data_IF_784172983626
#
_entry.id   IF_784172983626
#
_cell.length_a   1.000
_cell.length_b   1.000
_cell.length_c   1.000
_cell.angle_alpha   90.00
_cell.angle_beta   90.00
_cell.angle_gamma   90.00
#
_symmetry.space_group_name_H-M   'P 1'
#
loop_
_entity.id
_entity.type
_entity.pdbx_description
1 polymer ?
#
# COMPACT_ATOMS: atom_id res chain seq x y z
N UNK A 1 -24.79 40.47 -11.02
CA UNK A 1 -25.01 39.41 -10.32
C UNK A 1 -24.87 37.99 -10.37
N UNK A 2 -23.36 37.55 -10.78
CA UNK A 2 -23.10 35.90 -11.43
C UNK A 2 -23.45 35.03 -10.45
N UNK A 3 -24.52 34.00 -10.63
CA UNK A 3 -24.82 32.84 -9.89
C UNK A 3 -24.17 31.82 -10.03
N UNK A 4 -22.93 32.07 -9.16
CA UNK A 4 -22.13 30.69 -9.33
C UNK A 4 -22.82 29.50 -9.38
N UNK A 5 -22.93 28.66 -10.41
CA UNK A 5 -23.57 27.19 -10.86
C UNK A 5 -22.70 26.22 -9.84
N UNK A 6 -22.97 25.74 -8.50
CA UNK A 6 -22.52 24.98 -7.83
C UNK A 6 -22.98 23.91 -8.88
N UNK A 7 -21.81 23.23 -9.79
CA UNK A 7 -21.76 21.60 -10.04
C UNK A 7 -22.10 20.64 -8.89
N UNK A 8 -23.24 20.23 -8.62
CA UNK A 8 -23.22 18.94 -7.82
C UNK A 8 -23.03 17.98 -8.42
N UNK A 9 -21.56 17.28 -8.34
CA UNK A 9 -21.41 16.08 -8.67
C UNK A 9 -22.16 14.92 -8.47
N UNK A 10 -22.86 14.36 -9.85
CA UNK A 10 -24.50 13.71 -9.47
C UNK A 10 -24.01 12.62 -8.17
N UNK A 11 -24.67 12.25 -7.43
CA UNK A 11 -24.94 11.03 -6.12
C UNK A 11 -25.25 9.93 -7.02
N UNK A 12 -23.75 9.00 -6.65
CA UNK A 12 -23.96 7.93 -7.20
C UNK A 12 -25.04 7.05 -6.91
N UNK A 13 -25.56 6.46 -7.85
CA UNK A 13 -26.94 5.69 -7.33
C UNK A 13 -26.64 4.62 -6.39
N UNK A 14 -27.59 3.86 -5.96
CA UNK A 14 -27.47 3.16 -4.93
C UNK A 14 -26.86 1.67 -5.70
N UNK A 15 -27.18 1.40 -6.59
CA UNK A 15 -26.89 -0.16 -7.19
C UNK A 15 -25.27 0.20 -7.39
N UNK A 16 -24.71 1.21 -7.76
CA UNK A 16 -23.51 1.31 -8.13
C UNK A 16 -22.49 1.35 -6.55
N UNK A 17 -23.33 2.50 -5.55
CA UNK A 17 -22.86 2.33 -4.23
C UNK A 17 -22.59 0.83 -3.49
N UNK A 18 -24.04 -0.15 -4.21
CA UNK A 18 -23.95 -1.30 -3.15
C UNK A 18 -22.88 -2.27 -4.07
N UNK A 19 -22.34 -2.15 -5.06
CA UNK A 19 -21.50 -2.78 -6.17
C UNK A 19 -20.43 -2.78 -5.27
N UNK A 20 -20.01 -1.46 -5.44
CA UNK A 20 -18.81 -0.78 -4.42
C UNK A 20 -18.44 -1.83 -2.88
N UNK A 21 -19.55 -1.42 -2.36
CA UNK A 21 -19.06 -1.45 -1.27
C UNK A 21 -19.13 -3.74 -1.55
N UNK A 22 -19.58 -4.53 -2.02
CA UNK A 22 -19.00 -5.75 -2.26
C UNK A 22 -17.85 -6.27 -2.50
N UNK A 23 -17.38 -5.07 -3.77
CA UNK A 23 -16.31 -5.24 -4.21
C UNK A 23 -14.95 -4.74 -3.14
N UNK A 24 -15.39 -4.03 -2.40
CA UNK A 24 -14.62 -3.54 -1.05
C UNK A 24 -14.29 -4.83 -0.10
N UNK A 25 -15.70 -5.60 -0.29
CA UNK A 25 -15.45 -6.73 1.14
C UNK A 25 -15.08 -7.76 0.20
N UNK A 26 -15.16 -8.13 -0.66
CA UNK A 26 -14.30 -9.53 -1.47
C UNK A 26 -12.78 -9.42 -1.57
N UNK A 27 -12.48 -8.01 -1.28
CA UNK A 27 -11.09 -7.44 -1.33
C UNK A 27 -10.06 -7.89 -0.06
N UNK A 28 -11.06 -7.38 0.83
CA UNK A 28 -10.52 -7.75 2.27
C UNK A 28 -10.70 -9.17 2.25
N UNK A 29 -11.56 -9.91 1.80
CA UNK A 29 -11.71 -11.56 2.07
C UNK A 29 -10.74 -12.67 0.87
N UNK A 30 -10.53 -11.54 0.24
CA UNK A 30 -9.31 -12.18 -0.99
C UNK A 30 -9.76 -12.93 -1.90
N UNK A 31 -11.30 -12.84 -2.11
CA UNK A 31 -11.93 -13.08 -3.03
C UNK A 31 -11.92 -13.16 -4.28
N UNK A 32 -10.65 -13.45 -5.02
CA UNK A 32 -10.63 -13.38 -6.55
C UNK A 32 -11.27 -14.05 -7.76
N UNK A 33 -12.14 -15.16 -7.22
CA UNK A 33 -12.89 -15.63 -8.07
C UNK A 33 -14.28 -14.78 -8.49
N UNK A 34 -14.54 -14.17 -7.80
CA UNK A 34 -15.79 -12.98 -7.48
C UNK A 34 -15.28 -11.53 -8.77
N UNK A 35 -13.93 -11.19 -8.02
CA UNK A 35 -13.58 -10.27 -8.68
C UNK A 35 -12.93 -10.23 -10.03
N UNK A 36 -12.39 -11.64 -10.60
CA UNK A 36 -11.45 -11.59 -11.37
C UNK A 36 -12.71 -11.16 -12.96
N UNK A 37 -13.82 -11.67 -13.06
CA UNK A 37 -14.86 -11.22 -14.20
C UNK A 37 -14.96 -9.78 -14.13
N UNK A 38 -14.56 -8.92 -13.15
CA UNK A 38 -14.96 -7.56 -13.24
C UNK A 38 -13.92 -6.99 -13.42
N UNK A 39 -12.53 -7.49 -13.37
CA UNK A 39 -11.07 -6.88 -13.61
C UNK A 39 -11.09 -7.30 -15.35
N UNK A 40 -11.60 -8.32 -15.65
CA UNK A 40 -11.74 -8.93 -17.22
C UNK A 40 -12.83 -8.39 -17.79
N UNK A 41 -14.11 -7.16 -17.61
CA UNK A 41 -14.57 -6.62 -17.81
C UNK A 41 -14.51 -5.10 -18.11
N UNK A 42 -13.14 -4.55 -17.16
CA UNK A 42 -12.60 -3.37 -17.36
C UNK A 42 -13.37 -2.47 -15.98
N UNK A 43 -13.60 -3.42 -14.94
CA UNK A 43 -13.77 -2.73 -13.62
C UNK A 43 -12.82 -1.63 -13.29
N UNK A 44 -13.14 -0.51 -12.88
CA UNK A 44 -12.00 0.40 -12.18
C UNK A 44 -10.88 -0.16 -11.44
N UNK A 45 -9.41 -0.58 -11.38
CA UNK A 45 -9.26 -0.63 -10.51
C UNK A 45 -8.29 0.09 -9.27
N UNK A 46 -8.77 1.42 -9.61
CA UNK A 46 -8.24 2.63 -8.80
C UNK A 46 -8.91 2.86 -7.92
N UNK A 47 -10.38 2.11 -7.79
CA UNK A 47 -11.25 2.51 -6.69
C UNK A 47 -10.96 2.96 -4.88
N UNK A 48 -10.97 3.76 -4.24
CA UNK A 48 -10.69 4.05 -3.25
C UNK A 48 -12.05 4.17 -2.09
N UNK A 49 -11.97 4.09 -1.42
CA UNK A 49 -13.25 4.14 -0.02
C UNK A 49 -12.89 5.18 0.76
N UNK A 50 -13.51 5.38 1.51
CA UNK A 50 -13.92 6.69 2.41
C UNK A 50 -12.65 7.27 3.26
N UNK A 51 -11.55 6.34 3.44
CA UNK A 51 -10.30 5.75 4.20
C UNK A 51 -9.34 6.52 2.94
N UNK A 52 -9.73 6.60 1.90
CA UNK A 52 -8.38 6.60 0.68
C UNK A 52 -8.04 5.84 0.20
N UNK A 53 -8.33 4.28 1.44
CA UNK A 53 -7.47 3.22 0.54
C UNK A 53 -7.96 2.55 -0.22
N UNK A 54 -7.35 2.54 -1.63
CA UNK A 54 -7.21 1.52 -2.88
C UNK A 54 -7.67 -0.15 -2.58
N UNK A 55 -8.36 -0.48 -3.60
CA UNK A 55 -8.49 -2.14 -3.51
C UNK A 55 -6.94 -2.85 -3.77
N UNK A 56 -5.48 -1.89 -4.35
CA UNK A 56 -4.48 -2.92 -3.81
C UNK A 56 -3.59 -2.50 -2.49
N UNK A 57 -4.19 -1.28 -1.86
CA UNK A 57 -4.21 -1.31 -0.25
C UNK A 57 -4.34 -1.89 0.14
N UNK A 58 -6.29 -2.37 0.30
CA UNK A 58 -6.35 -3.72 1.22
C UNK A 58 -6.13 -4.62 0.88
N UNK A 59 -5.68 -5.10 -0.57
CA UNK A 59 -5.35 -6.29 -0.81
C UNK A 59 -3.92 -6.67 -0.15
N UNK A 60 -3.10 -5.82 -0.40
CA UNK A 60 -1.50 -5.75 0.45
C UNK A 60 -1.59 -5.53 1.75
N UNK A 61 -2.70 -4.88 2.39
CA UNK A 61 -2.64 -5.42 3.77
C UNK A 61 -3.52 -6.24 4.98
N UNK A 62 -4.24 -7.49 3.78
CA UNK A 62 -4.64 -8.49 4.37
C UNK A 62 -4.20 -9.73 3.91
N UNK A 63 -2.82 -9.21 2.93
CA UNK A 63 -1.96 -10.39 2.70
C UNK A 63 -2.24 -11.19 1.57
N UNK A 64 -3.15 -10.78 0.74
CA UNK A 64 -3.97 -11.40 -0.71
C UNK A 64 -2.84 -11.32 -1.94
N UNK A 65 -1.89 -11.96 -1.77
CA UNK A 65 -0.75 -11.96 -2.97
C UNK A 65 -1.02 -12.04 -4.44
N UNK A 66 -2.06 -13.27 -4.65
CA UNK A 66 -3.13 -13.15 -5.75
C UNK A 66 -3.54 -12.40 -6.30
N UNK A 67 -4.50 -11.86 -5.28
CA UNK A 67 -5.21 -10.61 -5.81
C UNK A 67 -4.43 -9.23 -6.16
N UNK A 68 -3.54 -9.30 -4.82
CA UNK A 68 -2.50 -8.14 -5.61
C UNK A 68 -1.96 -8.18 -6.95
N UNK A 69 -1.68 -9.38 -7.58
CA UNK A 69 -1.17 -10.10 -8.64
C UNK A 69 -2.31 -9.41 -9.90
N UNK A 70 -3.47 -9.83 -9.42
CA UNK A 70 -4.58 -9.51 -10.61
C UNK A 70 -4.43 -7.94 -10.66
N UNK A 71 -5.28 -7.34 -9.44
CA UNK A 71 -5.33 -6.30 -9.64
C UNK A 71 -3.43 -5.34 -10.24
N UNK A 72 -2.82 -5.52 -10.32
CA UNK A 72 -1.71 -5.24 -10.66
C UNK A 72 -1.73 -5.38 -12.24
N UNK A 73 -1.92 -6.59 -12.87
CA UNK A 73 -2.39 -6.69 -14.49
C UNK A 73 -3.48 -6.16 -14.85
N UNK A 74 -4.83 -5.74 -13.89
CA UNK A 74 -5.63 -4.72 -13.77
C UNK A 74 -5.30 -3.40 -14.13
N UNK A 75 -4.38 -3.02 -14.22
CA UNK A 75 -3.71 -1.64 -13.86
C UNK A 75 -3.84 -0.70 -12.65
N UNK A 76 -4.10 -1.69 -11.34
CA UNK A 76 -4.00 -0.84 -10.08
C UNK A 76 -2.62 -0.44 -10.02
N UNK A 77 -2.54 0.91 -9.57
CA UNK A 77 -1.63 2.12 -9.52
C UNK A 77 -0.56 1.41 -7.74
N UNK A 78 0.04 1.53 -8.21
CA UNK A 78 0.92 0.68 -6.76
C UNK A 78 1.48 2.17 -6.02
N UNK A 79 1.68 3.02 -6.28
CA UNK A 79 2.18 4.51 -5.74
C UNK A 79 1.35 5.33 -5.20
N UNK A 80 -0.55 4.38 -5.09
CA UNK A 80 -1.92 5.27 -4.26
C UNK A 80 -1.38 5.28 -3.10
N UNK A 81 -1.37 6.49 -2.28
CA UNK A 81 -1.47 6.05 -0.66
C UNK A 81 -2.56 6.40 -0.04
N UNK A 82 -2.60 6.11 0.88
CA UNK A 82 -4.17 6.45 1.65
C UNK A 82 -3.94 8.01 1.99
N UNK A 83 -5.16 8.09 3.04
CA UNK A 83 -5.39 9.41 4.02
C UNK A 83 -5.09 9.19 5.36
N UNK A 84 -4.13 8.05 5.16
CA UNK A 84 -2.86 8.38 6.28
C UNK A 84 -1.28 8.18 5.53
N UNK A 85 -0.52 8.47 4.66
CA UNK A 85 0.21 8.58 3.66
C UNK A 85 1.00 6.93 3.43
N UNK A 86 0.07 5.91 3.61
CA UNK A 86 0.25 5.29 3.45
C UNK A 86 0.52 4.38 2.58
N UNK A 87 1.44 3.86 1.53
CA UNK A 87 1.28 2.77 0.37
C UNK A 87 1.32 1.70 0.27
N UNK A 88 0.79 0.55 -0.67
CA UNK A 88 0.61 -0.56 -0.65
C UNK A 88 1.53 -0.91 -0.01
N UNK A 89 2.78 -0.55 -0.54
CA UNK A 89 4.03 -1.42 -0.23
C UNK A 89 4.30 -1.25 1.28
N UNK A 90 4.26 0.15 1.70
CA UNK A 90 4.55 0.40 3.00
C UNK A 90 3.32 -0.99 4.03
N UNK A 91 1.84 -0.95 3.61
CA UNK A 91 1.05 -1.56 4.38
C UNK A 91 1.03 -3.21 4.30
N UNK A 92 1.42 -3.69 3.07
CA UNK A 92 2.53 -5.05 3.41
C UNK A 92 3.23 -5.19 4.43
N UNK A 93 4.48 -4.01 4.03
CA UNK A 93 5.87 -3.95 5.20
C UNK A 93 5.48 -3.96 6.37
N UNK A 94 4.54 -3.39 6.60
CA UNK A 94 3.64 -3.15 8.07
C UNK A 94 3.65 -4.30 8.68
N UNK A 95 2.58 -5.41 7.75
CA UNK A 95 2.06 -6.95 8.50
C UNK A 95 3.11 -7.79 8.30
N UNK A 96 4.73 -7.69 7.69
CA UNK A 96 5.45 -8.43 7.71
C UNK A 96 5.15 -9.86 6.17
N UNK A 97 4.47 -9.00 5.20
CA UNK A 97 3.91 -10.10 4.28
C UNK A 97 5.06 -9.75 3.13
N UNK A 98 6.00 -10.92 3.00
CA UNK A 98 7.59 -10.57 2.28
C UNK A 98 6.54 -11.57 0.57
N UNK A 99 5.68 -12.28 0.56
CA UNK A 99 5.08 -12.50 -1.03
C UNK A 99 4.25 -11.13 -1.27
N UNK A 100 3.58 -10.40 -0.46
CA UNK A 100 3.07 -9.38 -1.02
C UNK A 100 4.17 -8.40 -1.54
N UNK A 101 5.15 -7.73 -0.74
CA UNK A 101 6.19 -7.15 -0.86
C UNK A 101 6.53 -7.29 -2.40
N UNK A 102 6.94 -8.60 -2.28
CA UNK A 102 7.43 -9.85 -3.49
C UNK A 102 6.61 -9.24 -4.56
N UNK A 103 5.48 -9.12 -4.94
CA UNK A 103 4.92 -9.11 -5.93
C UNK A 103 4.12 -7.82 -6.33
N UNK A 104 4.18 -6.78 -5.20
CA UNK A 104 4.06 -5.54 -5.48
C UNK A 104 5.21 -5.08 -6.18
N UNK A 105 6.37 -4.96 -5.57
CA UNK A 105 7.87 -5.03 -6.57
C UNK A 105 8.20 -5.37 -7.79
N UNK A 106 7.91 -6.57 -8.14
CA UNK A 106 7.56 -7.17 -9.54
C UNK A 106 6.55 -6.74 -10.21
N UNK A 107 5.64 -6.31 -9.30
CA UNK A 107 4.78 -5.57 -10.39
C UNK A 107 4.93 -3.53 -11.07
N UNK A 108 6.02 -3.65 -10.28
CA UNK A 108 6.36 -2.28 -10.65
C UNK A 108 6.05 -1.29 -9.58
N UNK A 109 5.71 -1.81 -8.13
CA UNK A 109 5.94 -0.80 -7.10
C UNK A 109 7.48 0.17 -7.08
N UNK A 110 7.42 1.08 -6.23
CA UNK A 110 9.10 2.06 -6.08
C UNK A 110 9.40 1.19 -5.15
N UNK A 111 10.31 1.18 -4.93
CA UNK A 111 10.94 0.34 -3.48
C UNK A 111 11.07 1.32 -2.52
N UNK A 112 11.69 2.84 -2.75
CA UNK A 112 11.59 3.85 -1.85
C UNK A 112 10.19 5.00 -2.07
N UNK A 113 9.10 4.63 -2.77
CA UNK A 113 8.22 5.29 -2.54
C UNK A 113 7.24 5.43 -1.36
N UNK A 114 6.58 6.42 -1.10
CA UNK A 114 6.39 6.97 -0.28
C UNK A 114 5.06 7.83 0.01
N UNK A 115 4.21 7.97 1.35
CA UNK A 115 3.26 9.64 0.89
C UNK A 115 4.07 10.68 1.20
N UNK A 116 3.09 11.31 1.83
CA UNK A 116 3.23 13.14 2.26
C UNK A 116 4.63 13.25 3.34
N UNK A 117 4.14 12.03 4.94
CA UNK A 117 5.36 11.65 5.78
C UNK A 117 6.35 11.20 5.11
N UNK A 118 7.06 10.82 4.27
CA UNK A 118 7.96 10.05 3.56
C UNK A 118 8.86 9.26 3.89
N UNK A 119 7.78 8.29 4.98
CA UNK A 119 8.30 6.46 5.16
C UNK A 119 7.91 6.14 4.10
N UNK A 120 8.93 5.22 3.94
CA UNK A 120 9.53 3.84 3.38
C UNK A 120 9.10 2.97 3.41
N UNK A 121 8.47 1.85 3.15
CA UNK A 121 8.09 0.63 2.98
C UNK A 121 9.66 -0.24 4.27
N UNK A 122 10.64 0.29 3.63
CA UNK A 122 11.50 -0.02 4.75
C UNK A 122 11.61 0.50 6.13
N UNK A 123 11.36 1.77 5.97
CA UNK A 123 11.27 2.12 7.46
C UNK A 123 10.30 1.42 8.25
N UNK A 124 9.00 1.81 7.77
CA UNK A 124 7.94 0.96 7.96
C UNK A 124 8.25 -0.58 8.65
N UNK A 125 9.32 -1.36 7.69
CA UNK A 125 9.04 -3.09 8.31
C UNK A 125 10.16 -2.49 9.66
N UNK A 126 11.33 -1.50 9.33
CA UNK A 126 11.80 -1.45 10.35
C UNK A 126 11.25 -0.98 11.65
N UNK A 127 10.12 -0.59 11.59
CA UNK A 127 9.78 0.08 13.14
C UNK A 127 8.57 -1.11 13.36
N UNK A 128 8.62 -1.78 13.16
CA UNK A 128 7.62 -3.66 13.45
C UNK A 128 8.42 -4.45 12.91
N UNK A 129 10.01 -4.43 13.08
CA UNK A 129 10.87 -5.54 13.36
C UNK A 129 10.67 -6.32 12.26
N UNK A 130 10.05 -6.15 11.04
CA UNK A 130 10.15 -7.15 10.11
C UNK A 130 11.32 -7.32 9.09
N UNK A 131 12.11 -8.20 10.03
CA UNK A 131 13.60 -8.17 9.34
C UNK A 131 13.67 -8.60 7.89
N UNK A 132 12.68 -9.73 7.92
CA UNK A 132 12.35 -10.50 6.08
C UNK A 132 12.25 -9.86 5.17
N UNK A 133 11.48 -8.92 5.49
CA UNK A 133 11.02 -7.98 4.63
C UNK A 133 11.99 -6.87 4.45
N UNK A 134 12.70 -6.46 5.35
CA UNK A 134 13.81 -5.40 5.13
C UNK A 134 14.62 -5.93 4.26
N UNK A 135 14.98 -7.17 4.62
CA UNK A 135 16.11 -7.58 3.61
C UNK A 135 15.61 -7.79 2.00
N UNK A 136 14.30 -8.15 2.03
CA UNK A 136 13.98 -8.51 0.29
C UNK A 136 14.09 -6.62 -0.21
N UNK A 137 13.27 -5.67 0.80
CA UNK A 137 13.74 -4.24 -0.04
C UNK A 137 14.95 -4.18 -0.11
N UNK A 138 16.24 -4.34 1.00
CA UNK A 138 17.44 -4.54 0.18
C UNK A 138 18.02 -4.61 -0.42
N UNK A 139 17.39 -5.84 -1.12
CA UNK A 139 18.02 -6.60 -2.08
C UNK A 139 17.39 -6.29 -3.62
N UNK A 140 16.17 -5.62 -3.10
CA UNK A 140 15.41 -4.54 -4.41
C UNK A 140 16.22 -3.12 -4.50
N UNK A 141 17.16 -2.69 -3.93
CA UNK A 141 17.69 -1.75 -3.97
C UNK A 141 17.12 -0.39 -2.86
N UNK A 142 16.60 -0.89 -1.85
CA UNK A 142 16.23 0.39 -0.86
C UNK A 142 17.07 1.05 -0.39
N UNK A 143 16.79 2.45 0.13
CA UNK A 143 17.81 3.19 0.86
C UNK A 143 17.75 3.35 1.79
N UNK A 144 18.67 2.43 2.53
CA UNK A 144 19.15 2.34 3.97
C UNK A 144 18.69 3.54 4.80
N UNK A 145 19.50 4.57 4.21
CA UNK A 145 19.95 5.95 5.06
C UNK A 145 18.97 7.00 4.86
N UNK A 146 17.81 6.77 3.58
CA UNK A 146 16.46 7.28 4.05
C UNK A 146 16.22 8.14 5.22
N UNK A 147 15.34 9.21 4.93
CA UNK A 147 14.68 9.60 6.60
C UNK A 147 13.43 10.36 5.64
N UNK A 148 12.33 10.37 6.64
CA UNK A 148 11.04 10.86 6.55
C UNK A 148 10.94 12.24 6.38
N UNK A 149 9.93 13.04 6.43
CA UNK A 149 9.57 14.39 6.30
C UNK A 149 9.91 14.80 7.85
N UNK A 150 10.10 14.14 8.79
CA UNK A 150 10.27 14.79 10.38
C UNK A 150 12.01 14.91 10.21
N UNK A 151 12.88 14.07 9.21
CA UNK A 151 14.26 13.75 9.18
C UNK A 151 14.70 12.77 10.11
N UNK A 152 13.75 11.96 10.34
CA UNK A 152 14.06 10.78 11.07
C UNK A 152 14.16 9.45 10.10
N UNK A 153 15.69 8.52 10.58
CA UNK A 153 16.06 7.35 9.86
C UNK A 153 15.31 6.56 10.55
N UNK A 154 15.38 5.27 9.19
CA UNK A 154 14.88 4.10 9.78
C UNK A 154 15.42 3.14 10.99
N UNK A 155 16.38 3.34 11.10
CA UNK A 155 17.38 3.05 12.46
C UNK A 155 16.69 3.93 13.94
N UNK A 156 16.55 4.94 13.65
CA UNK A 156 15.78 5.74 14.59
C UNK A 156 14.69 5.39 15.20
N UNK A 157 14.18 5.39 13.82
CA UNK A 157 12.35 4.92 14.12
C UNK A 157 12.24 3.84 14.40
N UNK A 158 13.22 2.38 14.29
CA UNK A 158 13.49 1.51 15.02
C UNK A 158 13.68 1.33 16.39
N UNK A 159 14.65 2.02 17.11
CA UNK A 159 14.99 2.10 18.37
C UNK A 159 13.81 2.51 18.99
N UNK A 160 13.21 3.82 18.47
CA UNK A 160 12.08 4.41 19.41
C UNK A 160 10.86 3.53 19.68
N UNK A 161 10.53 2.44 18.47
CA UNK A 161 9.72 1.57 18.73
C UNK A 161 10.18 0.31 19.46
N UNK A 162 11.22 0.20 20.36
CA UNK A 162 11.78 -1.26 21.04
C UNK A 162 11.91 -2.45 19.66
N UNK A 163 12.20 -2.28 18.22
CA UNK A 163 12.30 -3.21 17.60
C UNK A 163 13.99 -3.08 17.37
N UNK A 164 14.96 -4.14 18.05
CA UNK A 164 15.94 -4.22 18.28
C UNK A 164 16.86 -4.57 17.32
N UNK A 165 16.07 -5.93 16.53
CA UNK A 165 16.82 -6.61 15.88
C UNK A 165 16.73 -5.91 14.15
N UNK A 166 15.83 -5.07 13.95
CA UNK A 166 15.43 -4.33 12.77
C UNK A 166 17.20 -3.12 13.50
N UNK A 167 17.06 -2.35 14.35
CA UNK A 167 17.84 -1.73 14.63
C UNK A 167 18.91 -2.11 14.18
N UNK A 168 19.37 -3.14 14.82
CA UNK A 168 20.90 -4.00 14.89
C UNK A 168 20.96 -4.37 13.58
N UNK A 169 20.63 -4.45 12.74
CA UNK A 169 20.19 -4.86 10.98
C UNK A 169 20.77 -3.96 9.97
N UNK A 170 19.73 -2.54 10.46
CA UNK A 170 20.33 -1.18 9.88
C UNK A 170 21.75 -1.11 10.35
N UNK A 171 22.15 -0.93 11.71
CA UNK A 171 23.41 -0.66 12.24
C UNK A 171 24.85 -1.28 11.26
N UNK A 172 24.76 -2.62 11.33
CA UNK A 172 25.60 -3.59 10.23
C UNK A 172 25.84 -2.85 8.88
N UNK A 173 24.69 -2.01 8.43
CA UNK A 173 24.35 -2.37 6.77
C UNK A 173 24.68 -0.75 6.20
N UNK A 174 24.41 0.54 7.37
CA UNK A 174 24.07 2.00 6.83
C UNK A 174 25.15 2.29 7.13
#
# INVERSE_FOLDING_TARGET
>A
METSSIVQKPALDEDTLRLARQVFQCVREGDLASLQPLFDHGFPPNLRNESGDSLLMLASYHGHHDLVRALLRAGADPEVANDRSQTPLAGAAYKGYVEVVRALLDGGAQVDGHGEDGRTALMVAAMFNRVDVMELLADRGADLRHRDASGTSGREAAQRMGAEDAANWLRERS
#
